data_IF_497219654893
#
_entry.id   IF_497219654893
#
_cell.length_a   1.000
_cell.length_b   1.000
_cell.length_c   1.000
_cell.angle_alpha   90.00
_cell.angle_beta   90.00
_cell.angle_gamma   90.00
#
_symmetry.space_group_name_H-M   'P 1'
#
loop_
_entity.id
_entity.type
_entity.pdbx_description
1 polymer ?
#
# COMPACT_ATOMS: atom_id res chain seq x y z
N UNK A 1 6.79 -12.74 35.26
CA UNK A 1 6.12 -12.43 34.75
C UNK A 1 6.11 -12.73 33.05
N UNK A 2 5.10 -13.49 32.61
CA UNK A 2 4.50 -13.37 31.36
C UNK A 2 5.06 -12.03 30.91
N UNK A 3 5.30 -12.18 29.57
CA UNK A 3 5.42 -10.27 28.68
C UNK A 3 4.60 -11.34 27.20
N UNK A 4 3.29 -10.62 27.25
CA UNK A 4 2.45 -10.56 26.26
C UNK A 4 3.05 -10.19 24.83
N UNK A 5 2.95 -10.84 24.10
CA UNK A 5 3.64 -11.12 22.86
C UNK A 5 2.91 -10.81 21.56
N UNK A 6 2.83 -10.15 20.71
CA UNK A 6 2.03 -10.13 19.14
C UNK A 6 0.89 -11.34 18.86
N UNK A 7 1.54 -12.31 18.79
CA UNK A 7 0.98 -13.82 19.27
C UNK A 7 0.06 -13.87 20.42
N UNK A 8 -0.21 -13.52 20.61
CA UNK A 8 -1.10 -13.31 22.23
C UNK A 8 -2.58 -12.57 21.46
N UNK A 9 -2.45 -11.46 20.86
CA UNK A 9 -3.39 -10.55 20.23
C UNK A 9 -3.36 -10.41 18.84
N UNK A 10 -5.13 -10.81 18.71
CA UNK A 10 -5.59 -10.39 17.06
C UNK A 10 -5.13 -8.81 16.48
N UNK A 11 -5.30 -9.15 14.96
CA UNK A 11 -4.86 -7.64 14.57
C UNK A 11 -5.83 -6.44 14.91
N UNK A 12 -7.14 -6.89 15.06
CA UNK A 12 -8.36 -5.97 15.39
C UNK A 12 -7.99 -5.04 16.70
N UNK A 13 -7.40 -6.27 17.85
CA UNK A 13 -6.92 -5.63 19.37
C UNK A 13 -5.47 -5.19 19.04
N UNK A 14 -4.64 -5.20 18.04
CA UNK A 14 -3.46 -4.71 17.88
C UNK A 14 -3.92 -2.85 17.25
N UNK A 15 -4.56 -3.20 16.24
CA UNK A 15 -4.80 -1.87 15.53
C UNK A 15 -5.29 -0.68 16.55
N UNK A 16 -6.67 -1.73 17.53
CA UNK A 16 -6.94 -0.69 18.64
C UNK A 16 -6.20 -0.19 19.66
N UNK A 17 -4.76 -0.48 19.98
CA UNK A 17 -3.91 -0.15 21.02
C UNK A 17 -2.98 0.77 20.10
N UNK A 18 -2.97 0.99 18.86
CA UNK A 18 -2.49 1.65 18.40
C UNK A 18 -2.83 3.31 17.83
N UNK A 19 -3.91 2.86 18.04
CA UNK A 19 -4.83 4.44 17.98
C UNK A 19 -4.76 4.86 19.13
N UNK A 20 -4.34 5.16 20.47
CA UNK A 20 -3.86 6.04 20.84
C UNK A 20 -2.84 6.89 20.98
N UNK A 21 -1.98 6.35 19.71
CA UNK A 21 -0.69 7.22 19.28
C UNK A 21 -0.87 8.03 17.68
N UNK A 22 -2.60 8.20 17.29
CA UNK A 22 -3.00 8.28 16.27
C UNK A 22 -3.75 9.47 16.08
N UNK A 23 -4.26 10.06 15.77
CA UNK A 23 -5.17 11.25 15.47
C UNK A 23 -6.74 10.16 15.26
N UNK A 24 -7.96 11.32 15.91
CA UNK A 24 -9.12 10.68 16.06
C UNK A 24 -9.36 10.33 14.72
N UNK A 25 -10.36 9.14 14.60
CA UNK A 25 -10.86 8.45 12.83
C UNK A 25 -9.46 8.35 12.04
N UNK A 26 -8.36 8.11 12.43
CA UNK A 26 -7.18 7.70 10.78
C UNK A 26 -7.39 6.13 10.93
N UNK A 27 -8.08 5.48 12.14
CA UNK A 27 -8.01 3.91 12.01
C UNK A 27 -9.26 3.12 11.62
N UNK A 28 -10.42 3.62 11.14
CA UNK A 28 -11.54 3.76 10.64
C UNK A 28 -11.61 3.08 9.38
N UNK A 29 -10.71 3.50 8.57
CA UNK A 29 -10.78 3.63 7.23
C UNK A 29 -9.24 2.85 6.21
N UNK A 30 -9.36 2.33 5.21
CA UNK A 30 -7.72 1.71 4.67
C UNK A 30 -7.04 2.61 4.08
N UNK A 31 -7.64 4.28 3.99
CA UNK A 31 -6.80 5.30 3.55
C UNK A 31 -6.90 6.05 4.91
N UNK A 32 -5.59 6.94 5.07
CA UNK A 32 -5.75 8.41 5.64
C UNK A 32 -5.73 9.14 5.14
N UNK A 33 -6.95 10.49 6.04
CA UNK A 33 -7.16 11.53 5.05
C UNK A 33 -6.59 12.45 5.70
N UNK A 34 -5.35 13.22 4.67
CA UNK A 34 -5.07 14.34 5.02
C UNK A 34 -5.55 15.64 4.20
N UNK A 35 -5.93 16.48 5.93
CA UNK A 35 -6.76 17.48 4.86
C UNK A 35 -5.91 19.19 4.46
N UNK A 36 -6.10 19.55 3.59
CA UNK A 36 -4.99 20.61 3.18
C UNK A 36 -6.13 21.90 2.89
N UNK A 37 -5.58 22.41 1.98
CA UNK A 37 -6.23 24.00 2.07
C UNK A 37 -7.14 24.24 1.20
N UNK A 38 -6.50 23.38 0.24
CA UNK A 38 -6.95 23.32 -2.01
C UNK A 38 -7.54 21.83 -1.80
N UNK A 39 -7.26 21.10 -1.36
CA UNK A 39 -7.67 19.48 -1.98
C UNK A 39 -7.01 18.65 -0.64
N UNK A 40 -8.02 17.32 -0.49
CA UNK A 40 -7.91 16.72 0.47
C UNK A 40 -6.98 15.20 -0.27
N UNK A 41 -6.07 15.04 0.40
CA UNK A 41 -5.28 13.94 0.06
C UNK A 41 -5.35 12.30 0.78
N UNK A 42 -5.49 11.15 0.29
CA UNK A 42 -5.94 10.08 0.62
C UNK A 42 -4.56 9.62 0.49
N UNK A 43 -4.22 8.78 1.84
CA UNK A 43 -2.57 8.14 1.65
C UNK A 43 -2.88 6.68 2.19
N UNK A 44 -2.25 5.55 1.88
CA UNK A 44 -2.97 3.87 1.79
C UNK A 44 -1.52 3.35 1.83
N UNK A 45 -1.13 2.62 2.68
CA UNK A 45 0.34 1.75 2.25
C UNK A 45 0.24 0.35 2.97
N UNK A 46 0.52 -0.60 2.04
CA UNK A 46 0.30 -1.99 1.78
C UNK A 46 1.81 -2.42 1.68
N UNK A 47 1.98 -3.88 2.07
CA UNK A 47 3.18 -4.66 1.82
C UNK A 47 2.89 -6.21 1.88
N UNK A 48 3.53 -6.94 0.59
CA UNK A 48 3.92 -7.85 -0.04
C UNK A 48 4.91 -8.48 0.42
N UNK A 49 4.63 -9.45 1.72
CA UNK A 49 6.01 -10.21 2.00
C UNK A 49 6.29 -11.31 1.55
N UNK A 50 7.04 -12.09 1.04
CA UNK A 50 7.72 -13.23 0.78
C UNK A 50 7.08 -14.53 1.49
N UNK A 51 6.53 -15.69 1.26
CA UNK A 51 6.24 -16.60 2.35
C UNK A 51 4.91 -16.73 2.76
N UNK A 52 4.26 -14.93 2.60
CA UNK A 52 3.47 -14.84 3.48
C UNK A 52 2.50 -14.63 2.35
N UNK A 53 2.52 -13.65 1.29
CA UNK A 53 1.50 -13.17 0.31
C UNK A 53 2.29 -13.63 -1.03
N UNK A 54 2.83 -14.28 -1.32
CA UNK A 54 3.68 -14.93 -2.67
C UNK A 54 5.04 -15.09 -2.27
N UNK A 55 5.27 -15.79 -3.07
CA UNK A 55 6.26 -16.61 -3.20
C UNK A 55 7.16 -16.59 -4.86
N UNK A 56 8.26 -16.43 -5.93
CA UNK A 56 8.59 -17.22 -6.94
C UNK A 56 8.31 -18.08 -7.85
N UNK A 57 7.32 -19.04 -7.09
CA UNK A 57 6.70 -20.12 -7.51
C UNK A 57 5.16 -20.01 -8.09
N UNK A 58 4.50 -18.36 -7.27
CA UNK A 58 3.49 -18.91 -6.99
C UNK A 58 2.95 -17.53 -7.89
N UNK A 59 3.74 -16.78 -8.08
CA UNK A 59 3.54 -15.58 -9.17
C UNK A 59 5.05 -15.15 -9.54
N UNK A 60 5.03 -14.63 -11.07
CA UNK A 60 6.23 -14.08 -11.56
C UNK A 60 6.36 -12.35 -10.89
N UNK A 61 7.81 -11.85 -10.85
CA UNK A 61 8.05 -10.62 -10.38
C UNK A 61 6.95 -9.33 -11.69
N UNK A 62 6.75 -9.57 -12.87
CA UNK A 62 6.00 -8.66 -13.07
C UNK A 62 4.51 -8.25 -13.20
N UNK A 63 3.53 -9.95 -12.59
CA UNK A 63 2.63 -9.92 -12.01
C UNK A 63 2.42 -9.24 -10.76
N UNK A 64 3.40 -9.71 -9.85
CA UNK A 64 3.69 -8.77 -8.42
C UNK A 64 3.50 -7.68 -8.39
N UNK A 65 4.25 -7.19 -9.36
CA UNK A 65 4.80 -5.88 -9.43
C UNK A 65 3.24 -4.97 -9.85
N UNK A 66 2.65 -5.50 -10.76
CA UNK A 66 0.85 -5.09 -11.04
C UNK A 66 -0.05 -5.54 -9.90
N UNK A 67 0.18 -6.05 -9.11
CA UNK A 67 -0.52 -6.81 -8.16
C UNK A 67 -0.39 -5.97 -6.88
N UNK A 68 0.80 -5.56 -6.79
CA UNK A 68 1.35 -4.84 -5.37
C UNK A 68 0.33 -3.28 -5.87
N UNK A 69 0.55 -2.57 -6.96
CA UNK A 69 0.31 -0.97 -6.95
C UNK A 69 -1.54 -1.49 -6.94
N UNK A 70 -1.85 -2.13 -8.20
CA UNK A 70 -3.62 -2.55 -7.91
C UNK A 70 -3.99 -2.81 -6.61
N UNK A 71 -3.50 -3.56 -5.54
CA UNK A 71 -4.18 -3.18 -3.83
C UNK A 71 -4.15 -1.99 -3.95
N UNK A 72 -3.22 -1.35 -3.75
CA UNK A 72 -3.21 -0.07 -3.27
C UNK A 72 -3.95 1.06 -3.60
N UNK A 73 -4.03 0.81 -5.15
CA UNK A 73 -5.17 2.36 -6.32
C UNK A 73 -6.39 1.60 -5.91
N UNK A 74 -7.26 0.36 -5.57
CA UNK A 74 -8.13 -0.01 -5.19
C UNK A 74 -8.69 0.57 -3.73
N UNK A 75 -7.63 0.30 -2.97
CA UNK A 75 -8.27 1.19 -1.29
C UNK A 75 -8.18 2.45 -1.51
N UNK A 76 -7.19 3.40 -2.36
CA UNK A 76 -7.77 4.45 -3.05
C UNK A 76 -9.19 4.88 -3.57
N UNK A 77 -9.43 4.17 -4.30
CA UNK A 77 -10.39 4.35 -5.04
C UNK A 77 -11.95 4.26 -4.51
N UNK A 78 -11.69 2.96 -3.26
CA UNK A 78 -12.75 2.41 -2.49
C UNK A 78 -12.89 3.67 -1.16
N UNK A 79 -11.99 4.39 -1.58
CA UNK A 79 -12.01 5.40 0.19
C UNK A 79 -12.08 7.03 -0.81
N UNK A 80 -12.67 6.66 -2.09
CA UNK A 80 -12.98 8.23 -2.50
C UNK A 80 -12.12 8.73 -3.67
N UNK A 81 -11.43 8.76 -4.21
CA UNK A 81 -10.12 8.81 -4.91
C UNK A 81 -10.48 8.58 -6.25
N UNK A 82 -10.14 10.35 -6.82
CA UNK A 82 -10.92 10.94 -7.95
C UNK A 82 -9.56 10.82 -8.91
N UNK A 83 -8.45 10.61 -8.63
CA UNK A 83 -6.98 10.77 -9.28
C UNK A 83 -5.75 10.07 -8.43
N UNK A 84 -5.30 8.64 -8.81
CA UNK A 84 -3.95 8.68 -8.25
C UNK A 84 -2.73 9.74 -8.47
N UNK A 85 -2.53 10.01 -7.88
CA UNK A 85 -0.79 10.80 -7.73
C UNK A 85 0.06 10.14 -8.20
N UNK A 86 0.24 8.91 -7.33
CA UNK A 86 1.44 8.29 -7.24
C UNK A 86 1.95 7.43 -6.44
N UNK A 87 3.06 6.82 -6.07
CA UNK A 87 3.57 6.21 -5.30
C UNK A 87 5.25 5.91 -5.05
N UNK A 88 4.88 5.83 -3.73
CA UNK A 88 6.52 5.40 -3.28
C UNK A 88 6.74 4.04 -2.87
N UNK A 89 7.95 3.66 -3.40
CA UNK A 89 8.43 1.59 -2.92
C UNK A 89 9.34 1.76 -2.35
N UNK A 90 9.05 0.93 -1.19
CA UNK A 90 10.28 0.98 -0.09
C UNK A 90 10.51 -0.99 -0.90
N UNK A 91 11.87 -1.39 -0.84
CA UNK A 91 12.09 -2.80 -1.40
C UNK A 91 13.34 -3.29 -0.10
N UNK A 92 13.06 -4.51 0.47
CA UNK A 92 13.37 -5.02 1.27
C UNK A 92 13.70 -6.25 0.10
N UNK A 93 15.36 -6.66 0.13
CA UNK A 93 15.45 -7.76 -1.05
C UNK A 93 17.06 -8.42 -0.67
N UNK A 94 16.92 -9.64 -0.55
CA UNK A 94 17.80 -10.74 -0.92
C UNK A 94 19.53 -10.32 -1.17
N UNK A 95 20.31 -10.13 -0.90
CA UNK A 95 21.95 -9.52 -1.87
C UNK A 95 21.86 -10.95 -3.11
N UNK A 96 20.91 -11.56 -2.72
CA UNK A 96 20.92 -12.88 -3.82
C UNK A 96 20.13 -12.79 -4.84
N UNK A 97 19.20 -11.71 -4.79
CA UNK A 97 18.04 -11.40 -6.09
C UNK A 97 19.12 -10.62 -7.39
N UNK A 98 18.53 -11.52 -8.38
CA UNK A 98 18.89 -11.41 -9.37
C UNK A 98 18.11 -9.80 -9.93
N UNK A 99 18.92 -8.89 -10.67
CA UNK A 99 18.70 -7.75 -11.07
C UNK A 99 17.48 -7.88 -12.63
N UNK A 100 17.32 -9.16 -12.97
CA UNK A 100 16.16 -9.44 -13.67
C UNK A 100 15.03 -9.65 -12.93
N UNK A 101 14.74 -10.05 -11.99
CA UNK A 101 13.56 -9.91 -10.97
C UNK A 101 13.28 -8.90 -10.57
N UNK A 102 14.05 -7.92 -10.58
CA UNK A 102 13.35 -6.36 -10.19
C UNK A 102 13.41 -5.32 -11.41
N UNK A 103 13.93 -5.80 -12.59
CA UNK A 103 13.83 -5.40 -13.79
C UNK A 103 12.26 -5.82 -14.37
N UNK A 104 11.48 -6.67 -14.24
CA UNK A 104 10.44 -7.45 -14.03
C UNK A 104 9.25 -7.02 -13.06
N UNK A 105 9.98 -6.87 -11.90
CA UNK A 105 8.69 -6.07 -10.60
C UNK A 105 8.35 -4.82 -11.36
N UNK A 106 9.36 -4.03 -11.68
CA UNK A 106 8.89 -2.75 -11.88
C UNK A 106 8.28 -2.31 -13.33
N UNK A 107 8.76 -3.31 -14.15
CA UNK A 107 7.59 -3.97 -15.55
C UNK A 107 6.23 -3.42 -14.97
N UNK A 108 6.03 -4.51 -14.70
CA UNK A 108 4.59 -4.98 -13.92
C UNK A 108 4.29 -3.73 -12.78
N UNK A 109 4.48 -2.79 -12.14
CA UNK A 109 4.53 -1.85 -11.70
C UNK A 109 3.96 -0.44 -12.58
N UNK A 110 5.08 -0.12 -13.67
CA UNK A 110 4.44 0.53 -14.44
C UNK A 110 3.74 0.28 -15.20
N UNK A 111 3.11 -0.74 -15.85
CA UNK A 111 2.18 -1.31 -16.61
C UNK A 111 0.97 -1.17 -15.94
N UNK A 112 0.61 -1.26 -14.42
CA UNK A 112 -0.41 -0.65 -13.50
C UNK A 112 -0.19 0.78 -13.34
N UNK A 113 0.89 1.54 -13.01
CA UNK A 113 0.37 2.75 -13.30
C UNK A 113 0.25 3.42 -14.69
N UNK A 114 0.47 2.85 -15.63
CA UNK A 114 0.20 3.46 -17.05
C UNK A 114 -1.65 3.13 -17.06
N UNK A 115 -1.93 2.17 -16.82
CA UNK A 115 -3.34 1.77 -16.93
C UNK A 115 -4.32 2.66 -16.05
N UNK A 116 -3.92 2.64 -14.53
CA UNK A 116 -4.79 3.35 -13.97
C UNK A 116 -4.28 4.95 -13.56
N UNK A 117 -3.40 5.43 -13.85
CA UNK A 117 -2.92 6.73 -13.72
C UNK A 117 -1.86 6.96 -12.61
N UNK A 118 -0.94 7.30 -12.08
CA UNK A 118 -0.24 7.75 -11.17
C UNK A 118 1.57 7.72 -12.15
N UNK A 119 2.45 7.96 -10.95
CA UNK A 119 3.75 8.08 -11.24
C UNK A 119 4.39 7.25 -10.45
N UNK A 120 5.77 6.96 -10.43
CA UNK A 120 6.66 6.33 -9.21
C UNK A 120 7.71 7.56 -9.23
N UNK A 121 6.78 7.96 -7.70
CA UNK A 121 7.42 9.65 -6.93
C UNK A 121 8.65 9.43 -6.31
N UNK A 122 9.15 7.86 -5.70
CA UNK A 122 10.78 7.61 -5.24
C UNK A 122 9.89 6.52 -4.32
N UNK A 123 11.31 6.37 -3.84
CA UNK A 123 11.29 5.03 -2.75
C UNK A 123 12.71 4.56 -1.85
N UNK A 124 12.73 3.51 -1.91
CA UNK A 124 14.13 3.02 -0.89
C UNK A 124 14.37 1.87 -1.05
N UNK A 125 15.56 1.56 -0.79
CA UNK A 125 15.65 0.12 -0.79
C UNK A 125 16.90 -0.47 0.10
N UNK A 126 16.52 -1.66 1.04
CA UNK A 126 17.56 -2.34 2.05
C UNK A 126 17.57 -3.48 1.66
N UNK A 127 19.02 -4.04 2.59
CA UNK A 127 18.85 -5.28 2.00
C UNK A 127 18.47 -6.43 3.14
N UNK A 128 17.78 -7.26 3.30
CA UNK A 128 16.87 -8.42 4.15
C UNK A 128 17.20 -9.57 3.54
N UNK A 129 16.52 -10.60 4.69
CA UNK A 129 16.87 -11.76 4.44
C UNK A 129 15.28 -12.36 3.33
N UNK A 130 14.46 -11.57 3.41
CA UNK A 130 13.03 -11.95 2.45
C UNK A 130 13.00 -10.97 1.77
N UNK A 131 12.22 -11.01 0.51
CA UNK A 131 11.97 -9.88 -0.46
C UNK A 131 10.37 -8.98 0.33
N UNK A 132 10.70 -8.18 0.29
CA UNK A 132 9.15 -7.27 1.13
C UNK A 132 8.61 -5.96 -0.34
N UNK A 133 7.96 -6.05 -0.78
CA UNK A 133 7.62 -4.75 -1.27
C UNK A 133 6.55 -3.93 -0.63
N UNK A 134 6.84 -2.85 -0.39
CA UNK A 134 5.70 -1.79 0.39
C UNK A 134 5.39 -0.87 -0.01
N UNK A 135 4.17 -0.40 -0.55
CA UNK A 135 4.01 0.53 -1.79
C UNK A 135 2.92 1.64 -0.67
N UNK A 136 3.91 2.69 -0.52
CA UNK A 136 2.23 4.00 -0.17
C UNK A 136 2.14 4.63 -1.57
N UNK A 137 0.91 4.81 -1.48
CA UNK A 137 0.39 5.17 -2.64
C UNK A 137 -0.72 6.56 -2.05
N UNK A 138 -0.39 7.72 -3.21
CA UNK A 138 -1.25 9.27 -2.48
C UNK A 138 -2.27 9.25 -4.06
N UNK A 139 -3.54 9.97 -3.66
CA UNK A 139 -5.00 10.37 -4.48
C UNK A 139 -5.10 11.51 -3.78
N UNK A 140 -6.16 11.80 -4.39
CA UNK A 140 -7.12 13.36 -4.03
C UNK A 140 -8.56 12.54 -4.22
N UNK A 141 -8.75 12.88 -2.82
CA UNK A 141 -9.85 12.35 -2.68
C UNK A 141 -11.45 13.91 -3.65
N UNK A 142 -12.28 12.91 -3.97
CA UNK A 142 -13.12 13.15 -5.04
C UNK A 142 -14.08 14.00 -3.99
N UNK A 143 -15.09 15.26 -4.89
CA UNK A 143 -16.36 15.25 -4.11
C UNK A 143 -16.96 14.86 -3.73
N UNK A 144 -17.55 14.13 -2.72
CA UNK A 144 -18.67 13.22 -2.11
C UNK A 144 -19.55 13.61 -2.58
N UNK A 145 -20.60 13.20 -3.99
CA UNK A 145 -21.17 13.68 -4.10
C UNK A 145 -22.47 12.89 -3.44
N UNK A 146 -22.85 13.55 -1.85
CA UNK A 146 -24.21 13.17 -1.37
C UNK A 146 -25.13 12.73 -1.98
N UNK A 147 -25.31 12.51 -3.52
CA UNK A 147 -26.37 12.18 -3.81
C UNK A 147 -26.85 11.11 -4.33
N UNK A 148 -26.02 9.92 -3.54
CA UNK A 148 -26.63 8.59 -3.56
C UNK A 148 -27.41 8.07 -2.12
N UNK A 149 -27.37 8.71 -0.94
CA UNK A 149 -28.36 8.70 0.26
C UNK A 149 -29.85 9.34 -0.10
N UNK A 150 -30.44 9.21 -0.89
CA UNK A 150 -32.06 9.53 -1.31
C UNK A 150 -32.71 8.03 -1.90
N UNK A 151 -32.43 7.13 -1.40
CA UNK A 151 -33.35 5.80 -1.95
C UNK A 151 -34.28 5.85 -0.13
#
# INVERSE_FOLDING_TARGET
MHKEKLEDIGEKEFINRLGKFMPKNQTSDDCALIKTKNENLLVNTDSLVENVHFSDFTICPQDLGWKAVVSNISDLLSSGSKKTIGITISLVLPARTEWIWVEELYKGINKALKEYGGVILGGDCSKGDEKIISITAFGIQGELELSLIHI
#
